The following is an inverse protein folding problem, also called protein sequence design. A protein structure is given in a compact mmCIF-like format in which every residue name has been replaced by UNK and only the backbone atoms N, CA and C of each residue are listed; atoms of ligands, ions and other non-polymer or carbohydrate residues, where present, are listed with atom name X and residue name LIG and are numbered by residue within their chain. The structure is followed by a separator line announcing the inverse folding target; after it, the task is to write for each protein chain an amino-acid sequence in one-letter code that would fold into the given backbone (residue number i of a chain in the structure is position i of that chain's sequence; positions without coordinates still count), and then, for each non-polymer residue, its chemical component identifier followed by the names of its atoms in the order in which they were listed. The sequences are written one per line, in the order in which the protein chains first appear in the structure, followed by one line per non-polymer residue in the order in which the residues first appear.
data_IF_856746507057
#
_entry.id   IF_856746507057
#
_cell.length_a   1.000
_cell.length_b   1.000
_cell.length_c   1.000
_cell.angle_alpha   90.00
_cell.angle_beta   90.00
_cell.angle_gamma   90.00
#
_symmetry.space_group_name_H-M   'P 1'
#
loop_
_entity.id
_entity.type
_entity.pdbx_description
1 polymer ?
#
# COMPACT_ATOMS: atom_id res chain seq x y z
N UNK A 1 3.47 4.82 39.53
CA UNK A 1 3.43 3.74 38.17
C UNK A 1 3.11 5.66 37.76
N UNK A 2 3.68 5.80 36.74
CA UNK A 2 3.83 6.95 35.75
C UNK A 2 2.91 6.68 34.69
N UNK A 3 2.26 7.88 34.97
CA UNK A 3 0.84 7.60 33.25
C UNK A 3 2.02 8.23 32.05
N UNK A 4 2.09 7.12 31.08
CA UNK A 4 2.28 7.64 29.64
C UNK A 4 1.47 8.33 29.17
N UNK A 5 1.67 9.71 29.03
CA UNK A 5 0.91 10.31 28.59
C UNK A 5 1.13 10.04 26.93
N UNK A 6 -0.10 9.15 26.97
CA UNK A 6 -0.08 9.70 24.99
C UNK A 6 -0.77 10.71 24.12
N UNK A 7 0.51 11.39 23.99
CA UNK A 7 0.66 12.54 23.44
C UNK A 7 -0.08 12.23 21.79
N UNK A 8 -1.10 12.62 21.14
CA UNK A 8 -0.61 12.40 19.89
C UNK A 8 0.24 12.80 18.83
N UNK A 9 0.46 12.18 17.73
CA UNK A 9 1.63 12.66 17.34
C UNK A 9 0.86 13.92 16.51
N UNK A 10 2.07 14.74 16.11
CA UNK A 10 1.57 15.65 15.27
C UNK A 10 1.71 15.47 13.99
N UNK A 11 0.51 16.18 13.01
CA UNK A 11 0.67 15.74 11.72
C UNK A 11 1.41 15.84 10.83
N UNK A 12 1.99 15.17 10.08
CA UNK A 12 3.71 15.27 9.09
C UNK A 12 2.58 16.30 8.46
N UNK A 13 3.30 17.38 7.48
CA UNK A 13 3.16 18.20 6.40
C UNK A 13 2.59 19.16 6.98
N UNK A 14 2.70 20.41 6.04
CA UNK A 14 1.95 21.87 6.48
C UNK A 14 0.27 21.52 6.90
N UNK A 15 -0.06 22.78 8.15
CA UNK A 15 -0.90 22.72 8.61
C UNK A 15 -1.58 24.01 7.72
N UNK A 16 -1.25 24.55 7.14
CA UNK A 16 -1.83 25.52 6.12
C UNK A 16 -2.62 25.41 5.60
N UNK A 17 -3.65 25.62 4.85
CA UNK A 17 -4.36 25.19 3.35
C UNK A 17 -3.99 26.14 2.49
N UNK A 18 -4.62 25.44 1.13
CA UNK A 18 -3.48 25.99 0.33
C UNK A 18 -4.59 25.03 -0.96
N UNK A 19 -5.08 26.53 -2.15
CA UNK A 19 -5.79 25.91 -3.52
C UNK A 19 -5.10 25.18 -4.00
N UNK A 20 -3.36 24.56 -3.80
CA UNK A 20 -2.96 23.76 -5.13
C UNK A 20 -3.73 22.58 -4.68
N UNK A 21 -3.47 21.54 -6.06
CA UNK A 21 -4.58 20.21 -5.54
C UNK A 21 -3.54 19.65 -5.30
N UNK A 22 -4.14 18.14 -4.93
CA UNK A 22 -2.69 16.96 -4.40
C UNK A 22 -3.57 15.60 -5.49
N UNK A 23 -2.43 15.50 -5.48
CA UNK A 23 -2.62 13.37 -5.22
C UNK A 23 -1.69 13.31 -4.20
N UNK A 24 -2.45 12.15 -3.58
CA UNK A 24 -2.50 11.39 -2.47
C UNK A 24 -2.00 10.03 -2.59
N UNK A 25 -1.10 9.46 -2.00
CA UNK A 25 -0.42 8.31 -1.89
C UNK A 25 -0.62 7.58 -0.26
N UNK A 26 -1.26 6.74 -0.20
CA UNK A 26 -1.28 5.84 1.17
C UNK A 26 -0.98 4.46 0.91
N UNK A 27 -0.23 4.33 1.55
CA UNK A 27 0.79 2.85 1.35
C UNK A 27 0.34 1.54 2.87
N UNK A 28 -0.41 1.39 2.54
CA UNK A 28 -0.53 0.18 4.20
C UNK A 28 0.52 -0.96 3.93
N UNK A 29 1.96 -0.69 4.76
CA UNK A 29 2.71 -2.04 4.57
C UNK A 29 2.62 -3.11 4.97
N UNK A 30 2.35 -3.03 6.12
CA UNK A 30 1.72 -4.89 6.52
C UNK A 30 0.46 -5.29 5.75
N UNK A 31 -0.19 -4.54 5.33
CA UNK A 31 -1.46 -5.47 4.30
C UNK A 31 -0.64 -5.93 3.03
N UNK A 32 0.12 -4.89 2.66
CA UNK A 32 0.68 -5.30 1.25
C UNK A 32 1.67 -6.17 1.57
N UNK A 33 2.91 -6.33 2.37
CA UNK A 33 3.58 -7.23 2.73
C UNK A 33 2.56 -8.56 3.01
N UNK A 34 1.66 -8.82 3.79
CA UNK A 34 1.05 -9.95 4.63
C UNK A 34 -0.09 -10.15 2.92
N UNK A 35 -0.27 -9.75 2.07
CA UNK A 35 -0.98 -10.30 0.86
C UNK A 35 -0.38 -10.33 0.25
N UNK A 36 0.88 -9.95 -0.71
CA UNK A 36 1.81 -10.54 -0.70
C UNK A 36 2.60 -11.68 -0.22
N UNK A 37 2.44 -12.42 0.79
CA UNK A 37 3.01 -13.28 1.08
C UNK A 37 1.94 -14.54 0.95
N UNK A 38 0.52 -14.24 0.67
CA UNK A 38 -0.26 -15.03 0.44
C UNK A 38 0.05 -15.25 -0.84
N UNK A 39 0.21 -14.58 -1.48
CA UNK A 39 -0.13 -14.57 -3.40
C UNK A 39 1.33 -15.53 -3.34
N UNK A 40 2.29 -15.32 -3.09
CA UNK A 40 3.36 -15.90 -3.68
C UNK A 40 3.57 -17.01 -3.01
N UNK A 41 2.76 -17.49 -1.68
CA UNK A 41 2.82 -18.80 -0.94
C UNK A 41 4.01 -19.19 -0.51
N UNK A 42 4.22 -18.21 0.54
CA UNK A 42 5.46 -17.99 1.35
C UNK A 42 5.67 -16.38 1.64
N UNK A 43 7.59 -16.38 2.56
CA UNK A 43 7.50 -15.09 3.07
C UNK A 43 8.17 -14.47 1.98
N UNK A 44 7.76 -12.96 2.04
CA UNK A 44 8.66 -11.98 0.79
C UNK A 44 10.39 -12.03 1.01
N UNK A 45 10.58 -11.80 0.23
CA UNK A 45 12.35 -11.60 -0.07
C UNK A 45 12.49 -10.46 -0.21
N UNK A 46 13.87 -9.34 -0.76
CA UNK A 46 13.73 -8.57 -1.28
C UNK A 46 13.37 -8.52 -2.73
N UNK A 47 13.59 -9.59 -3.21
CA UNK A 47 13.23 -9.65 -4.84
C UNK A 47 11.68 -9.60 -5.07
N UNK A 48 11.01 -10.65 -4.07
CA UNK A 48 9.44 -10.28 -4.08
C UNK A 48 8.72 -9.14 -3.74
N UNK A 49 10.02 -8.06 -3.53
CA UNK A 49 8.75 -6.89 -2.47
C UNK A 49 9.20 -5.91 -3.36
N UNK A 50 8.01 -4.73 -3.88
CA UNK A 50 7.96 -3.69 -4.79
C UNK A 50 8.58 -2.91 -4.76
N UNK A 51 9.19 -2.32 -5.48
CA UNK A 51 10.36 -1.41 -5.41
C UNK A 51 9.69 0.24 -5.12
N UNK A 52 9.74 0.82 -4.06
CA UNK A 52 9.43 2.38 -4.04
C UNK A 52 9.77 3.43 -4.69
N UNK A 53 10.93 3.31 -5.10
CA UNK A 53 11.40 4.08 -6.66
C UNK A 53 10.78 4.09 -7.27
N UNK A 54 10.31 2.93 -8.20
CA UNK A 54 9.25 2.78 -8.99
C UNK A 54 8.04 3.19 -8.98
N UNK A 55 7.43 2.85 -7.54
CA UNK A 55 5.98 3.44 -7.33
C UNK A 55 6.00 4.57 -6.67
N UNK A 56 7.02 5.15 -6.89
CA UNK A 56 7.37 7.07 -6.87
C UNK A 56 7.06 7.76 -8.19
N UNK A 57 8.09 6.87 -8.86
CA UNK A 57 8.31 7.43 -10.52
C UNK A 57 7.25 7.10 -11.16
N UNK A 58 5.81 6.13 -11.23
CA UNK A 58 5.16 5.85 -11.46
C UNK A 58 3.79 6.98 -10.72
N UNK A 59 3.42 7.15 -9.77
CA UNK A 59 2.76 8.13 -9.19
C UNK A 59 2.95 9.87 -9.57
N UNK A 60 4.34 10.06 -9.55
CA UNK A 60 4.98 11.31 -10.14
C UNK A 60 4.44 11.71 -11.08
N UNK A 61 4.67 10.31 -12.19
CA UNK A 61 4.58 10.28 -13.41
C UNK A 61 3.15 10.71 -14.14
N UNK A 62 2.18 9.94 -13.05
CA UNK A 62 0.79 10.19 -13.33
C UNK A 62 -0.29 11.26 -12.87
N UNK A 63 1.12 12.48 -11.88
CA UNK A 63 0.38 13.54 -11.81
C UNK A 63 -0.19 14.56 -12.75
N UNK A 64 0.88 14.61 -13.69
CA UNK A 64 0.12 15.19 -15.08
C UNK A 64 0.66 16.56 -13.76
N UNK A 65 2.04 16.96 -13.56
CA UNK A 65 2.59 17.99 -12.86
C UNK A 65 2.06 18.41 -11.53
N UNK A 66 0.97 18.04 -11.00
CA UNK A 66 0.71 18.18 -9.61
C UNK A 66 1.27 17.77 -8.55
N UNK A 67 1.24 18.38 -7.43
CA UNK A 67 2.07 18.27 -6.10
C UNK A 67 1.65 16.83 -5.95
N UNK A 68 2.43 16.39 -5.37
CA UNK A 68 2.34 14.75 -4.44
C UNK A 68 2.99 14.40 -3.25
N UNK A 69 1.76 13.54 -2.69
CA UNK A 69 2.09 13.35 -1.49
C UNK A 69 2.52 11.67 -1.27
N UNK A 70 3.02 11.42 -0.97
CA UNK A 70 3.62 9.48 -0.64
C UNK A 70 3.60 9.63 0.91
N UNK A 71 2.82 8.43 1.40
CA UNK A 71 2.94 8.35 2.87
C UNK A 71 2.82 6.94 2.86
N UNK A 72 3.61 6.11 3.51
CA UNK A 72 3.94 4.65 3.99
C UNK A 72 3.42 4.38 5.44
N UNK A 73 2.53 3.90 6.30
CA UNK A 73 2.22 3.46 7.34
C UNK A 73 2.92 2.07 7.45
N UNK A 74 2.94 1.96 8.73
CA UNK A 74 4.05 0.81 9.11
C UNK A 74 3.83 0.27 10.65
N UNK A 75 3.61 -0.69 10.91
CA UNK A 75 3.98 -0.96 12.39
C UNK A 75 4.99 -1.99 12.96
N UNK A 76 5.77 -0.83 13.98
CA UNK A 76 7.20 -1.69 14.18
C UNK A 76 6.78 -2.39 15.71
N UNK A 77 6.81 -3.97 15.46
CA UNK A 77 7.18 -4.63 16.67
C UNK A 77 8.36 -4.51 17.75
N UNK A 78 8.17 -4.80 18.89
CA UNK A 78 9.46 -4.34 19.77
C UNK A 78 10.70 -5.34 19.55
N UNK A 79 11.83 -5.24 19.60
CA UNK A 79 12.54 -5.63 19.07
C UNK A 79 13.45 -5.43 17.34
N UNK A 80 12.50 -5.16 16.47
CA UNK A 80 12.58 -4.91 15.20
C UNK A 80 12.97 -3.63 14.83
N UNK A 81 13.16 -2.34 15.71
CA UNK A 81 13.56 -1.39 15.36
C UNK A 81 14.63 -1.55 14.59
N UNK A 82 15.78 -1.74 14.66
CA UNK A 82 16.78 -2.03 13.99
C UNK A 82 17.03 -2.91 12.71
N UNK A 83 16.15 -3.54 12.37
CA UNK A 83 16.49 -4.25 10.85
C UNK A 83 15.76 -3.58 10.07
N UNK A 84 14.42 -2.35 10.82
CA UNK A 84 13.64 -1.70 10.23
C UNK A 84 14.56 -0.35 9.92
N UNK A 85 15.10 -0.30 10.33
CA UNK A 85 15.93 1.37 10.41
C UNK A 85 16.29 2.10 9.25
N UNK A 86 17.32 0.84 8.32
CA UNK A 86 17.66 1.29 7.21
C UNK A 86 16.54 1.73 5.89
N UNK A 87 15.76 0.72 6.32
CA UNK A 87 14.26 0.78 5.13
C UNK A 87 13.43 1.95 5.15
N UNK A 88 13.35 2.46 6.71
CA UNK A 88 12.49 3.80 6.94
C UNK A 88 12.92 4.86 6.36
N UNK A 89 14.91 4.92 6.27
CA UNK A 89 15.83 6.07 5.99
C UNK A 89 15.69 5.99 4.38
N UNK A 90 15.52 4.94 3.83
CA UNK A 90 15.54 4.75 2.43
C UNK A 90 14.46 5.34 2.10
N UNK A 91 13.01 5.15 2.44
CA UNK A 91 11.97 5.64 2.04
C UNK A 91 11.81 7.35 2.64
N UNK A 92 12.36 7.62 3.32
CA UNK A 92 12.19 9.07 3.97
C UNK A 92 12.86 9.82 2.75
N UNK A 93 14.43 9.04 1.84
CA UNK A 93 15.63 9.64 1.67
C UNK A 93 15.03 9.67 -0.06
N UNK A 94 13.79 8.64 -0.14
CA UNK A 94 12.99 8.82 -1.20
C UNK A 94 11.39 9.79 -1.57
N UNK A 95 11.44 10.65 -0.28
CA UNK A 95 10.62 11.35 -0.48
C UNK A 95 8.84 11.23 0.31
N UNK A 96 9.34 10.09 1.04
CA UNK A 96 8.20 9.44 1.59
C UNK A 96 8.50 10.11 2.55
N UNK A 97 6.80 10.17 3.29
CA UNK A 97 6.15 10.54 5.00
C UNK A 97 6.73 9.04 5.56
N UNK A 98 6.85 8.74 6.80
CA UNK A 98 6.68 7.18 6.98
C UNK A 98 5.66 7.28 8.69
N UNK A 99 4.77 6.69 8.56
CA UNK A 99 3.89 7.05 10.19
C UNK A 99 4.38 5.63 10.39
N UNK A 100 4.97 5.48 11.75
CA UNK A 100 5.47 3.99 12.21
C UNK A 100 4.94 4.26 13.82
N UNK A 101 3.47 3.45 13.87
CA UNK A 101 3.22 3.21 14.89
C UNK A 101 4.07 1.71 15.40
N UNK A 102 4.35 1.86 16.76
CA UNK A 102 4.75 0.68 17.54
C UNK A 102 3.52 -0.76 17.87
N UNK A 103 4.00 -1.43 17.57
CA UNK A 103 2.52 -2.83 17.97
C UNK A 103 2.96 -3.71 19.09
N UNK A 104 2.39 -3.15 20.36
CA UNK A 104 2.42 -3.60 21.24
C UNK A 104 1.51 -4.93 22.12
N UNK A 105 0.50 -4.43 21.19
CA UNK A 105 -1.23 -5.53 21.80
C UNK A 105 -1.34 -5.89 20.09
N UNK A 106 -2.13 -7.02 19.72
CA UNK A 106 -2.63 -6.61 18.76
C UNK A 106 -3.82 -6.13 17.96
N UNK A 107 -4.93 -5.05 18.72
CA UNK A 107 -5.23 -4.07 18.00
C UNK A 107 -4.21 -3.10 17.76
N UNK A 108 -2.81 -3.21 17.67
CA UNK A 108 -2.35 -1.76 17.40
C UNK A 108 -2.89 -1.30 16.23
N UNK A 109 -3.78 -1.25 15.62
CA UNK A 109 -3.97 -1.23 13.97
C UNK A 109 -3.73 0.26 13.75
N UNK A 110 -3.38 0.40 12.14
CA UNK A 110 -3.13 1.50 11.46
C UNK A 110 -3.79 2.18 10.73
N UNK A 111 -5.09 1.64 10.73
CA UNK A 111 -6.50 1.67 9.78
C UNK A 111 -6.68 3.28 10.02
N UNK A 112 -6.92 3.56 11.52
CA UNK A 112 -7.75 4.95 11.54
C UNK A 112 -6.52 5.98 11.36
N UNK A 113 -5.70 6.06 11.73
CA UNK A 113 -4.39 6.41 11.36
C UNK A 113 -4.62 6.95 10.14
N UNK A 114 -4.43 6.38 8.84
CA UNK A 114 -4.74 6.38 7.63
C UNK A 114 -5.82 7.29 7.03
N UNK A 115 -6.70 7.02 7.73
CA UNK A 115 -8.09 7.20 7.95
C UNK A 115 -8.10 8.86 8.00
N UNK A 116 -7.35 8.70 9.21
CA UNK A 116 -7.16 10.46 9.77
C UNK A 116 -6.06 11.39 8.96
N UNK A 117 -5.18 10.64 8.47
CA UNK A 117 -3.84 11.22 7.42
C UNK A 117 -4.91 11.85 5.88
N UNK A 118 -5.78 10.83 5.73
CA UNK A 118 -6.41 11.23 4.29
C UNK A 118 -7.57 12.71 4.72
N UNK A 119 -8.07 12.11 5.51
CA UNK A 119 -9.05 13.64 6.10
C UNK A 119 -8.77 14.78 6.36
N UNK A 120 -7.36 14.25 7.14
CA UNK A 120 -6.74 15.84 7.04
C UNK A 120 -6.22 16.71 5.80
N UNK A 121 -6.00 15.57 5.07
CA UNK A 121 -5.35 16.32 3.41
C UNK A 121 -6.23 16.77 2.84
N UNK A 122 -7.21 15.91 3.27
CA UNK A 122 -8.69 16.77 2.58
C UNK A 122 -9.35 18.55 2.74
N UNK A 123 -9.19 18.50 3.90
CA UNK A 123 -9.10 19.85 4.83
C UNK A 123 -8.34 20.61 4.35
N UNK A 124 -6.93 20.84 4.43
CA UNK A 124 -5.94 21.60 3.74
C UNK A 124 -6.25 21.74 2.60
N UNK A 125 -6.41 20.93 1.30
CA UNK A 125 -5.99 20.84 -0.24
C UNK A 125 -7.12 20.12 -0.54
N UNK A 126 -7.75 20.86 -1.94
CA UNK A 126 -8.23 19.78 -2.75
C UNK A 126 -7.37 19.24 -3.60
N UNK A 127 -8.00 18.03 -2.78
CA UNK A 127 -7.86 16.34 -3.02
C UNK A 127 -8.48 16.33 -4.76
N UNK A 128 -7.10 15.90 -5.48
CA UNK A 128 -7.69 15.47 -7.35
C UNK A 128 -7.84 14.00 -7.55
N UNK A 129 -6.57 13.40 -6.66
CA UNK A 129 -6.44 12.05 -6.80
C UNK A 129 -5.99 11.05 -5.23
N UNK A 130 -6.81 10.51 -4.98
CA UNK A 130 -6.43 9.25 -3.79
C UNK A 130 -6.23 7.96 -4.32
N UNK A 131 -4.63 7.94 -3.68
CA UNK A 131 -4.07 6.28 -4.32
C UNK A 131 -4.01 5.60 -3.15
N UNK A 132 -4.91 4.40 -3.10
CA UNK A 132 -4.61 3.31 -1.62
C UNK A 132 -3.87 2.44 -2.09
N UNK A 133 -2.43 2.12 -1.14
CA UNK A 133 -1.98 0.62 -1.30
C UNK A 133 -2.58 -0.14 -0.54
N UNK A 134 -3.76 -1.04 -0.62
CA UNK A 134 -3.73 -1.95 0.68
C UNK A 134 -5.26 -2.84 -0.06
N UNK A 135 -5.37 -4.09 0.56
CA UNK A 135 -6.37 -4.86 -0.26
C UNK A 135 -7.36 -5.08 0.95
N UNK A 136 -7.45 -3.90 1.87
CA UNK A 136 -8.25 -3.78 3.01
C UNK A 136 -9.88 -3.31 2.70
N UNK A 137 -10.54 -3.72 2.41
CA UNK A 137 -12.12 -2.83 1.49
C UNK A 137 -12.69 -2.88 2.72
N UNK A 138 -12.93 -3.68 4.31
CA UNK A 138 -13.61 -3.21 5.16
C UNK A 138 -13.17 -1.91 5.77
N UNK A 139 -11.59 -1.50 5.59
CA UNK A 139 -11.55 0.06 6.06
C UNK A 139 -11.88 0.96 4.69
N UNK A 140 -11.50 0.61 3.85
CA UNK A 140 -11.09 1.29 2.64
C UNK A 140 -12.33 1.35 1.57
N UNK A 141 -13.65 0.89 1.25
CA UNK A 141 -14.27 0.84 0.52
C UNK A 141 -14.96 1.99 0.44
N UNK A 142 -15.90 2.22 2.08
CA UNK A 142 -16.95 3.58 1.78
C UNK A 142 -16.29 4.72 1.90
N UNK A 143 -15.29 4.65 2.74
CA UNK A 143 -14.49 6.11 2.19
C UNK A 143 -13.86 6.44 1.22
N UNK A 144 -13.63 5.81 0.46
CA UNK A 144 -13.28 6.19 -0.89
C UNK A 144 -14.11 6.26 -2.37
N UNK A 145 -15.04 5.30 -1.92
CA UNK A 145 -16.37 5.88 -2.29
C UNK A 145 -17.39 7.27 -2.32
N UNK A 146 -16.59 7.17 -1.18
CA UNK A 146 -17.68 8.77 -0.43
C UNK A 146 -16.44 9.66 -1.56
N UNK A 147 -15.05 9.52 -1.71
CA UNK A 147 -14.67 10.67 -1.65
C UNK A 147 -14.94 10.96 -3.61
N UNK A 148 -14.91 9.52 -3.89
CA UNK A 148 -15.23 9.11 -5.83
C UNK A 148 -16.38 10.00 -6.18
N UNK A 149 -17.42 10.04 -5.13
CA UNK A 149 -18.73 10.96 -5.21
C UNK A 149 -18.68 12.35 -5.11
N UNK A 150 -17.55 12.67 -4.24
CA UNK A 150 -17.14 14.21 -4.46
C UNK A 150 -16.17 14.60 -5.49
N UNK A 151 -15.87 14.04 -6.90
CA UNK A 151 -14.80 13.88 -7.43
C UNK A 151 -13.58 13.63 -7.86
N UNK A 152 -13.31 13.03 -6.90
CA UNK A 152 -11.67 12.64 -6.21
C UNK A 152 -11.73 11.03 -7.20
N UNK A 153 -10.54 11.39 -8.02
CA UNK A 153 -10.11 9.97 -8.79
C UNK A 153 -9.35 9.15 -7.28
N UNK A 154 -10.52 8.02 -7.37
CA UNK A 154 -9.79 7.20 -6.48
C UNK A 154 -9.34 5.82 -7.19
N UNK A 155 -8.15 5.67 -6.60
CA UNK A 155 -7.33 4.47 -7.16
C UNK A 155 -7.02 3.22 -5.79
N UNK A 156 -7.31 2.26 -6.18
CA UNK A 156 -6.60 1.02 -5.30
C UNK A 156 -5.44 0.43 -5.93
N UNK A 157 -4.62 0.25 -5.29
CA UNK A 157 -3.29 -0.58 -5.78
C UNK A 157 -3.04 -1.99 -4.75
N UNK A 158 -3.47 -3.06 -5.43
CA UNK A 158 -2.97 -4.34 -4.60
C UNK A 158 -2.95 -5.63 -5.62
N UNK A 159 -2.92 -6.53 -5.09
CA UNK A 159 -2.90 -8.05 -5.64
C UNK A 159 -4.01 -8.07 -6.06
N UNK A 160 -4.55 -8.22 -7.27
CA UNK A 160 -5.80 -8.77 -8.15
C UNK A 160 -6.61 -10.15 -7.25
N UNK A 161 -6.15 -11.10 -6.84
CA UNK A 161 -6.29 -12.61 -5.51
C UNK A 161 -7.05 -11.97 -4.27
N UNK A 162 -6.49 -10.31 -3.72
CA UNK A 162 -7.27 -9.93 -2.61
C UNK A 162 -8.24 -9.14 -2.57
N UNK A 163 -8.16 -8.08 -4.25
CA UNK A 163 -8.84 -6.80 -3.49
C UNK A 163 -10.24 -6.64 -4.68
N UNK A 164 -10.95 -7.90 -4.53
CA UNK A 164 -12.26 -7.73 -4.51
C UNK A 164 -12.92 -6.73 -4.72
N UNK A 165 -13.05 -6.08 -3.93
CA UNK A 165 -13.82 -5.13 -2.89
C UNK A 165 -13.43 -3.65 -4.26
N UNK A 166 -12.46 -3.29 -4.30
CA UNK A 166 -12.21 -2.24 -5.51
C UNK A 166 -12.60 -2.94 -7.23
N UNK A 167 -12.08 -4.51 -7.58
CA UNK A 167 -12.40 -4.10 -8.62
C UNK A 167 -13.98 -4.39 -8.99
N UNK A 168 -14.86 -4.76 -8.18
CA UNK A 168 -16.15 -4.74 -7.82
C UNK A 168 -16.74 -3.36 -8.00
N UNK A 169 -16.14 -2.53 -7.23
CA UNK A 169 -16.89 -0.72 -7.51
C UNK A 169 -16.62 -0.43 -8.46
N UNK A 170 -17.91 0.42 -9.00
CA UNK A 170 -17.69 1.25 -10.36
C UNK A 170 -17.08 2.05 -9.89
N UNK A 171 -16.93 2.80 -8.59
CA UNK A 171 -16.56 4.61 -8.32
C UNK A 171 -14.57 3.86 -7.96
N UNK A 172 -14.04 3.12 -8.19
CA UNK A 172 -12.74 2.52 -7.89
C UNK A 172 -12.47 1.87 -8.77
N UNK A 173 -11.10 3.23 -9.37
CA UNK A 173 -10.19 2.21 -10.13
C UNK A 173 -8.96 1.36 -9.41
N UNK A 174 -8.91 0.08 -10.19
CA UNK A 174 -8.08 -0.77 -9.37
C UNK A 174 -6.89 -1.18 -10.37
N UNK A 175 -5.69 -1.02 -9.73
CA UNK A 175 -4.53 -0.85 -10.70
C UNK A 175 -4.05 -2.57 -9.56
N UNK A 176 -3.65 -3.25 -10.35
CA UNK A 176 -2.70 -4.58 -10.07
C UNK A 176 -1.14 -4.22 -9.70
N UNK A 177 -0.41 -4.46 -8.07
CA UNK A 177 0.07 -3.71 -8.10
C UNK A 177 1.95 -4.22 -8.89
N UNK A 178 1.68 -5.65 -9.13
CA UNK A 178 2.60 -6.10 -10.64
C UNK A 178 2.48 -5.38 -11.85
N UNK A 179 1.30 -5.20 -12.15
CA UNK A 179 1.05 -3.79 -13.04
C UNK A 179 1.57 -2.68 -12.94
N UNK A 180 2.67 -2.49 -12.31
CA UNK A 180 2.92 -1.07 -11.84
C UNK A 180 4.49 -0.63 -12.63
N UNK A 181 4.79 0.00 -13.53
CA UNK A 181 5.59 -0.14 -14.18
C UNK A 181 7.21 -0.66 -13.39
N UNK A 182 8.24 -1.73 -13.11
CA UNK A 182 9.56 -1.35 -12.70
C UNK A 182 9.20 -1.84 -10.92
N UNK A 183 8.07 -1.99 -10.61
CA UNK A 183 7.61 -2.57 -9.04
C UNK A 183 8.42 -3.72 -8.99
N UNK A 184 8.20 -4.67 -10.27
CA UNK A 184 9.10 -5.71 -9.52
C UNK A 184 10.05 -6.11 -10.84
N UNK A 185 11.58 -6.36 -10.29
CA UNK A 185 12.39 -6.78 -11.83
C UNK A 185 12.33 -8.32 -12.30
N UNK A 186 11.01 -8.90 -11.55
CA UNK A 186 11.12 -10.20 -12.08
C UNK A 186 9.05 -10.59 -12.00
N UNK A 187 8.71 -11.46 -12.94
CA UNK A 187 7.10 -10.98 -12.21
C UNK A 187 6.85 -12.14 -11.35
N UNK A 188 6.27 -11.97 -10.49
CA UNK A 188 6.02 -12.88 -8.91
C UNK A 188 5.66 -14.04 -9.05
N UNK A 189 5.81 -15.06 -8.47
CA UNK A 189 5.01 -16.90 -8.98
C UNK A 189 4.15 -17.26 -8.09
N UNK A 190 3.09 -16.26 -9.00
CA UNK A 190 1.78 -16.51 -8.19
C UNK A 190 0.66 -16.56 -9.62
N UNK A 191 -0.22 -17.36 -9.29
CA UNK A 191 -1.72 -17.65 -9.97
C UNK A 191 -2.46 -16.60 -10.19
N UNK A 192 -2.32 -15.50 -11.52
CA UNK A 192 -2.64 -15.17 -12.03
C UNK A 192 -4.07 -15.81 -12.94
N UNK A 193 -5.20 -15.99 -12.66
CA UNK A 193 -6.57 -16.58 -13.92
C UNK A 193 -6.85 -15.54 -14.13
N UNK A 194 -7.51 -14.34 -13.83
CA UNK A 194 -8.16 -13.29 -14.33
C UNK A 194 -7.52 -12.20 -14.88
N UNK A 195 -5.70 -12.64 -15.59
CA UNK A 195 -5.28 -11.94 -16.55
C UNK A 195 -4.09 -12.65 -17.53
N UNK A 196 -5.01 -13.57 -17.78
CA UNK A 196 -4.65 -14.65 -19.07
C UNK A 196 -4.22 -14.30 -20.16
N UNK A 197 -3.18 -14.24 -21.10
CA UNK A 197 -2.94 -14.04 -22.47
C UNK A 197 -4.29 -14.58 -22.81
N UNK A 198 -4.87 -14.07 -24.38
CA UNK A 198 -5.13 -14.90 -25.29
C UNK A 198 -4.86 -16.05 -25.64
N UNK A 199 -3.88 -16.31 -26.01
CA UNK A 199 -3.16 -17.96 -26.78
C UNK A 199 -3.07 -18.59 -24.97
N UNK A 200 -3.13 -18.52 -23.82
CA UNK A 200 -3.00 -19.30 -22.61
C UNK A 200 -1.74 -18.84 -21.88
N UNK A 201 -1.29 -19.34 -20.67
CA UNK A 201 0.18 -18.77 -20.35
C UNK A 201 0.61 -20.66 -19.55
N UNK A 202 1.28 -20.52 -19.65
CA UNK A 202 2.66 -22.28 -18.95
C UNK A 202 2.29 -21.47 -17.39
N UNK A 203 1.67 -21.82 -16.27
CA UNK A 203 1.79 -21.80 -14.60
C UNK A 203 2.85 -22.52 -14.14
N UNK A 204 3.97 -22.19 -13.92
CA UNK A 204 4.64 -23.19 -13.33
C UNK A 204 4.88 -23.68 -12.31
N UNK A 205 4.62 -24.83 -12.10
CA UNK A 205 4.92 -25.67 -10.71
C UNK A 205 5.49 -24.83 -9.48
N UNK A 206 4.80 -24.54 -8.46
CA UNK A 206 5.51 -24.15 -7.49
C UNK A 206 6.30 -24.91 -6.53
N UNK A 207 6.27 -26.51 -6.81
CA UNK A 207 7.66 -27.13 -5.79
C UNK A 207 7.44 -28.57 -7.01
N UNK A 208 8.49 -29.16 -6.82
CA UNK A 208 9.08 -30.70 -7.49
C UNK A 208 8.06 -31.35 -7.25
N UNK A 209 7.55 -32.46 -8.18
CA UNK A 209 6.83 -33.71 -7.52
C UNK A 209 6.96 -34.55 -6.65
N UNK A 210 8.96 -34.58 -6.73
CA UNK A 210 8.84 -35.36 -5.65
C UNK A 210 9.40 -34.96 -4.12
N UNK A 211 9.05 -33.79 -4.18
CA UNK A 211 8.60 -33.42 -2.97
C UNK A 211 7.74 -34.08 -2.19
N UNK A 212 6.64 -34.44 -3.07
CA UNK A 212 5.53 -35.42 -2.51
C UNK A 212 6.11 -36.74 -1.36
N UNK A 213 7.20 -36.84 -2.18
CA UNK A 213 7.70 -38.24 -1.66
C UNK A 213 8.42 -38.00 -0.05
N UNK A 214 8.86 -36.98 0.51
CA UNK A 214 8.95 -36.34 1.50
C UNK A 214 7.93 -35.85 2.59
N UNK A 215 6.77 -35.49 2.26
CA UNK A 215 6.02 -34.79 3.04
C UNK A 215 4.88 -36.70 3.56
N UNK A 216 5.46 -37.57 3.39
CA UNK A 216 4.93 -39.03 3.65
C UNK A 216 5.30 -39.48 4.66
#
# INVERSE_FOLDING_TARGET
MSRVSTTTPAPYGSTVATDAPLDLLVWDAPNIDATLAGVIGGRPSSASRPRFDAIARWFVQGSGGRDVEGCVFTNIAPGQAASVRGWVEALRASGFAVFAKPKLQSDDDIDDAMLDHIALRVTQRPLRRLVVASADGRNFLEPMESYARDGVECLVIAFSEVAGYAQESPLIEFLDLEDVPGAFTTPLNRTRLDALPPQGAWLQPTRSLRSMLEDA
#
